data_IF_313132532342
#
_entry.id   IF_313132532342
#
_cell.length_a   1.000
_cell.length_b   1.000
_cell.length_c   1.000
_cell.angle_alpha   90.00
_cell.angle_beta   90.00
_cell.angle_gamma   90.00
#
_symmetry.space_group_name_H-M   'P 1'
#
loop_
_entity.id
_entity.type
_entity.pdbx_description
1 polymer ?
#
# COMPACT_ATOMS: atom_id res chain seq x y z
N UNK A 1 48.08 -6.72 -12.06
CA UNK A 1 47.45 -7.48 -10.60
C UNK A 1 45.74 -8.02 -11.72
N UNK A 2 45.72 -9.39 -11.64
CA UNK A 2 44.64 -9.80 -12.47
C UNK A 2 43.40 -9.77 -11.29
N UNK A 3 42.19 -9.51 -11.55
CA UNK A 3 41.22 -9.48 -10.78
C UNK A 3 40.70 -10.72 -10.18
N UNK A 4 40.92 -11.62 -9.16
CA UNK A 4 40.42 -12.60 -8.98
C UNK A 4 38.70 -13.18 -8.65
N UNK A 5 37.73 -11.40 -8.70
CA UNK A 5 36.55 -11.84 -8.71
C UNK A 5 36.05 -11.63 -10.13
N UNK A 6 37.02 -11.59 -11.50
CA UNK A 6 35.96 -11.90 -12.72
C UNK A 6 36.09 -13.07 -13.33
N UNK A 7 37.30 -13.99 -12.09
CA UNK A 7 37.31 -15.36 -12.67
C UNK A 7 36.40 -16.40 -11.99
N UNK A 8 35.89 -15.90 -10.49
CA UNK A 8 34.45 -16.25 -9.71
C UNK A 8 33.80 -16.32 -10.70
N UNK A 9 32.97 -14.67 -11.16
CA UNK A 9 32.36 -14.92 -12.39
C UNK A 9 31.91 -15.58 -13.64
N UNK A 10 33.06 -15.96 -13.83
CA UNK A 10 33.24 -16.87 -15.14
C UNK A 10 33.47 -18.35 -14.91
N UNK A 11 33.20 -18.98 -13.56
CA UNK A 11 32.80 -19.98 -13.04
C UNK A 11 31.30 -20.65 -13.25
N UNK A 12 30.58 -19.77 -13.14
CA UNK A 12 28.75 -19.54 -13.54
C UNK A 12 28.55 -19.41 -15.41
N UNK A 13 28.40 -20.47 -15.91
CA UNK A 13 28.02 -21.19 -17.30
C UNK A 13 26.17 -20.49 -17.23
N UNK A 14 26.17 -19.11 -17.42
CA UNK A 14 25.13 -18.43 -17.66
C UNK A 14 24.56 -18.89 -18.66
N UNK A 15 23.34 -20.01 -18.24
CA UNK A 15 22.92 -20.34 -19.77
C UNK A 15 21.87 -19.43 -20.45
N UNK A 16 22.19 -18.72 -21.74
CA UNK A 16 21.32 -17.29 -22.27
C UNK A 16 19.99 -18.25 -22.65
N UNK A 17 18.68 -18.06 -21.46
CA UNK A 17 17.36 -18.56 -21.52
C UNK A 17 17.11 -18.00 -23.07
N UNK A 18 17.57 -17.08 -23.97
CA UNK A 18 17.11 -16.80 -24.91
C UNK A 18 17.02 -17.46 -26.59
N UNK A 19 17.54 -18.31 -26.38
CA UNK A 19 18.33 -18.75 -27.84
C UNK A 19 18.24 -20.34 -27.43
N UNK A 20 17.27 -21.00 -26.79
CA UNK A 20 16.73 -22.29 -26.54
C UNK A 20 15.54 -23.02 -27.25
N UNK A 21 14.91 -22.10 -28.01
CA UNK A 21 13.35 -22.20 -27.79
C UNK A 21 13.18 -23.22 -29.20
N UNK A 22 14.03 -23.64 -29.84
CA UNK A 22 13.75 -24.25 -31.37
C UNK A 22 14.87 -25.27 -31.20
N UNK A 23 15.11 -26.80 -30.20
CA UNK A 23 16.35 -27.64 -30.38
C UNK A 23 15.25 -28.48 -29.67
N UNK A 24 14.28 -28.80 -30.49
CA UNK A 24 13.55 -30.34 -30.58
C UNK A 24 14.50 -31.92 -30.14
N UNK A 25 14.17 -31.96 -28.97
CA UNK A 25 14.61 -32.80 -28.02
C UNK A 25 13.77 -34.54 -28.56
N UNK A 26 14.48 -35.18 -29.88
CA UNK A 26 14.60 -36.00 -30.02
C UNK A 26 15.14 -37.17 -28.68
N UNK A 27 13.68 -37.81 -28.00
CA UNK A 27 13.65 -38.74 -27.11
C UNK A 27 14.59 -40.08 -27.61
N UNK A 28 15.97 -40.23 -27.40
CA UNK A 28 16.19 -41.79 -27.46
C UNK A 28 15.74 -42.87 -26.43
N UNK A 29 15.62 -43.44 -27.23
CA UNK A 29 14.23 -44.49 -26.53
C UNK A 29 15.49 -46.01 -25.84
N UNK A 30 14.74 -45.86 -24.40
CA UNK A 30 15.32 -47.03 -23.86
C UNK A 30 13.68 -47.44 -22.87
N UNK A 31 13.09 -48.35 -23.78
CA UNK A 31 12.38 -49.20 -23.51
C UNK A 31 11.40 -49.20 -22.25
N UNK A 32 10.00 -48.83 -21.72
CA UNK A 32 8.64 -49.20 -21.62
C UNK A 32 7.97 -48.16 -21.48
N UNK A 33 7.63 -47.86 -22.70
CA UNK A 33 6.40 -47.20 -23.22
C UNK A 33 5.38 -48.51 -23.65
N UNK A 34 4.62 -49.12 -23.30
CA UNK A 34 3.21 -49.87 -23.75
C UNK A 34 1.99 -49.61 -22.98
N UNK A 35 2.36 -49.35 -21.84
CA UNK A 35 1.27 -48.91 -21.15
C UNK A 35 0.77 -47.21 -20.60
N UNK A 36 -0.30 -46.56 -21.09
CA UNK A 36 0.02 -45.56 -20.82
C UNK A 36 -0.75 -45.45 -19.45
N UNK A 37 -0.62 -44.00 -18.99
CA UNK A 37 -1.09 -43.86 -17.69
C UNK A 37 -2.73 -44.41 -17.40
N UNK A 38 -3.28 -43.89 -18.59
CA UNK A 38 -4.93 -44.89 -18.94
C UNK A 38 -4.69 -46.30 -18.90
N UNK A 39 -3.75 -46.86 -19.38
CA UNK A 39 -3.85 -48.46 -18.81
C UNK A 39 -3.66 -48.44 -17.59
N UNK A 40 -2.70 -48.16 -16.45
CA UNK A 40 -2.45 -48.67 -15.64
C UNK A 40 -3.29 -48.30 -14.04
N UNK A 41 -4.27 -47.43 -14.20
CA UNK A 41 -5.55 -47.53 -13.73
C UNK A 41 -6.82 -47.84 -14.10
N UNK A 42 -7.80 -48.25 -13.47
CA UNK A 42 -8.94 -48.84 -14.45
C UNK A 42 -9.90 -47.94 -14.53
N UNK A 43 -10.49 -47.60 -15.55
CA UNK A 43 -11.17 -46.77 -15.80
C UNK A 43 -12.66 -46.64 -14.47
N UNK A 44 -13.20 -48.00 -13.79
CA UNK A 44 -14.15 -47.99 -12.78
C UNK A 44 -13.44 -47.18 -11.94
N UNK A 45 -11.84 -47.01 -11.65
CA UNK A 45 -11.34 -46.48 -10.56
C UNK A 45 -11.55 -44.95 -10.83
N UNK A 46 -10.87 -44.62 -12.06
CA UNK A 46 -11.24 -42.64 -12.15
C UNK A 46 -12.70 -42.12 -12.19
N UNK A 47 -13.69 -43.32 -12.97
CA UNK A 47 -14.99 -42.64 -12.66
C UNK A 47 -15.56 -42.46 -11.52
N UNK A 48 -14.95 -43.52 -10.74
CA UNK A 48 -15.49 -43.49 -9.11
C UNK A 48 -15.14 -41.95 -8.38
N UNK A 49 -13.80 -41.80 -8.70
CA UNK A 49 -12.53 -40.94 -8.38
C UNK A 49 -13.32 -39.33 -8.54
N UNK A 50 -14.16 -39.58 -9.68
CA UNK A 50 -14.70 -38.26 -10.96
C UNK A 50 -15.80 -38.12 -10.05
N UNK A 51 -16.50 -38.99 -10.35
CA UNK A 51 -18.21 -38.94 -9.97
C UNK A 51 -18.20 -38.69 -8.12
N UNK A 52 -17.01 -38.88 -7.05
CA UNK A 52 -17.22 -38.64 -5.86
C UNK A 52 -17.01 -37.27 -5.76
N UNK A 53 -15.00 -37.00 -6.55
CA UNK A 53 -14.73 -35.27 -6.79
C UNK A 53 -16.05 -34.33 -6.84
N UNK A 54 -16.80 -34.50 -8.03
CA UNK A 54 -18.14 -33.89 -8.90
C UNK A 54 -19.02 -34.14 -7.54
N UNK A 55 -19.50 -35.48 -6.88
CA UNK A 55 -20.28 -34.91 -5.79
C UNK A 55 -20.00 -34.53 -4.74
N UNK A 56 -18.67 -34.35 -4.45
CA UNK A 56 -17.93 -33.20 -3.58
C UNK A 56 -18.34 -31.92 -3.29
N UNK A 57 -18.13 -31.60 -4.70
CA UNK A 57 -18.00 -30.18 -5.55
C UNK A 57 -19.47 -29.46 -5.27
N UNK A 58 -20.39 -30.43 -5.85
CA UNK A 58 -21.51 -29.90 -6.04
C UNK A 58 -22.73 -30.33 -4.58
N UNK A 59 -22.17 -31.09 -3.61
CA UNK A 59 -22.75 -31.42 -2.19
C UNK A 59 -22.11 -30.28 -1.07
N UNK A 60 -20.86 -29.43 -1.42
CA UNK A 60 -19.95 -28.84 -0.78
C UNK A 60 -20.36 -27.23 -1.47
N UNK A 61 -21.62 -26.51 -0.56
CA UNK A 61 -21.45 -25.04 -0.28
C UNK A 61 -23.18 -24.44 -1.04
N UNK A 62 -23.83 -23.97 -0.23
CA UNK A 62 -25.08 -23.12 -0.54
C UNK A 62 -24.16 -21.80 -1.71
N UNK A 63 -24.42 -21.20 -2.52
CA UNK A 63 -24.40 -20.69 -3.39
C UNK A 63 -23.64 -19.59 -2.27
N UNK A 64 -22.27 -19.34 -2.10
CA UNK A 64 -21.79 -17.91 -1.76
C UNK A 64 -22.27 -16.59 -2.50
N UNK A 65 -23.29 -16.02 -1.82
CA UNK A 65 -23.82 -14.65 -2.01
C UNK A 65 -22.10 -13.44 -1.60
N UNK A 66 -21.44 -13.54 -2.52
CA UNK A 66 -20.54 -12.35 -2.60
C UNK A 66 -21.55 -10.98 -2.33
N UNK A 67 -21.79 -10.51 -1.18
CA UNK A 67 -22.04 -9.26 -1.02
C UNK A 67 -21.09 -8.38 -1.94
N UNK A 68 -21.56 -8.03 -3.12
CA UNK A 68 -20.93 -7.19 -3.90
C UNK A 68 -21.46 -5.63 -3.17
N UNK A 69 -19.89 -5.64 -2.16
CA UNK A 69 -19.71 -4.12 -1.86
C UNK A 69 -20.46 -2.73 -2.95
N UNK A 70 -21.71 -2.78 -2.33
CA UNK A 70 -21.95 -1.59 -3.42
C UNK A 70 -20.69 -0.25 -3.08
N UNK A 71 -20.63 -0.15 -4.62
CA UNK A 71 -20.24 1.29 -4.17
C UNK A 71 -20.64 2.61 -3.60
N UNK A 72 -20.38 2.58 -2.39
CA UNK A 72 -21.22 3.89 -1.34
C UNK A 72 -20.82 5.21 -1.97
N UNK A 73 -21.12 5.21 -3.24
CA UNK A 73 -21.40 6.91 -3.60
C UNK A 73 -22.38 7.64 -2.37
N UNK A 74 -21.51 7.91 -1.18
CA UNK A 74 -22.53 8.35 -0.19
C UNK A 74 -22.31 10.00 -0.91
N UNK A 75 -23.55 10.22 -2.05
CA UNK A 75 -24.46 11.62 -1.89
C UNK A 75 -25.03 11.86 -0.86
N UNK A 76 -24.02 12.34 0.05
CA UNK A 76 -24.92 13.27 0.95
C UNK A 76 -25.13 14.71 0.56
N UNK A 77 -26.64 14.75 0.22
CA UNK A 77 -27.02 16.36 -0.35
C UNK A 77 -27.01 17.29 0.85
N UNK A 78 -25.84 18.06 0.87
CA UNK A 78 -25.87 19.17 1.97
C UNK A 78 -25.50 20.36 0.77
N UNK A 79 -26.54 21.33 0.34
CA UNK A 79 -25.87 22.24 -0.31
C UNK A 79 -25.06 23.27 -0.57
N UNK A 80 -24.30 23.31 -0.76
CA UNK A 80 -23.02 24.08 -1.43
C UNK A 80 -22.43 23.69 -2.96
N UNK A 81 -22.79 24.69 -3.73
CA UNK A 81 -23.09 24.62 -4.63
C UNK A 81 -21.02 24.81 -5.78
N UNK A 82 -20.40 25.09 -4.65
CA UNK A 82 -18.84 25.32 -4.89
C UNK A 82 -18.35 24.06 -4.30
N UNK A 83 -18.44 23.44 -3.38
CA UNK A 83 -18.32 22.18 -2.50
C UNK A 83 -18.32 21.21 -3.81
N UNK A 84 -19.87 21.18 -4.26
CA UNK A 84 -19.89 19.77 -5.51
C UNK A 84 -18.69 20.08 -6.50
N UNK A 85 -18.77 21.07 -7.10
CA UNK A 85 -17.90 21.07 -8.40
C UNK A 85 -16.44 21.14 -7.89
N UNK A 86 -16.27 21.11 -6.85
CA UNK A 86 -14.50 20.85 -6.20
C UNK A 86 -14.23 19.39 -5.73
N UNK A 87 -15.37 18.43 -5.28
CA UNK A 87 -14.93 17.46 -4.93
C UNK A 87 -15.51 16.29 -6.05
N UNK A 88 -16.00 17.17 -7.23
CA UNK A 88 -16.24 16.26 -8.55
C UNK A 88 -14.76 16.22 -9.35
N UNK A 89 -14.00 17.26 -9.63
CA UNK A 89 -12.84 17.83 -10.42
C UNK A 89 -11.88 16.75 -9.07
N UNK A 90 -11.68 16.70 -7.81
CA UNK A 90 -10.64 16.06 -7.33
C UNK A 90 -11.13 14.30 -7.07
N UNK A 91 -12.72 13.82 -7.75
CA UNK A 91 -12.66 12.76 -8.00
C UNK A 91 -12.48 12.73 -9.42
N UNK A 92 -12.45 13.34 -10.21
CA UNK A 92 -11.55 13.14 -11.81
C UNK A 92 -10.38 12.75 -11.41
N UNK A 93 -9.37 14.12 -10.58
CA UNK A 93 -7.97 13.33 -10.49
C UNK A 93 -7.52 12.30 -10.08
N UNK A 94 -8.08 12.37 -8.61
CA UNK A 94 -8.00 10.96 -8.29
C UNK A 94 -8.50 9.29 -8.74
N UNK A 95 -9.02 9.60 -9.93
CA UNK A 95 -9.33 8.67 -10.84
C UNK A 95 -8.38 8.33 -12.03
N UNK A 96 -7.32 9.29 -12.13
CA UNK A 96 -6.27 9.46 -13.26
C UNK A 96 -5.00 8.43 -11.98
N UNK A 97 -4.89 8.48 -11.23
CA UNK A 97 -3.93 7.70 -10.33
C UNK A 97 -4.44 6.61 -10.26
N UNK A 98 -3.70 5.34 -9.68
CA UNK A 98 -4.47 3.61 -9.65
C UNK A 98 -4.14 3.59 -8.34
N UNK A 99 -4.86 2.70 -7.77
CA UNK A 99 -4.48 2.29 -6.48
C UNK A 99 -2.74 2.06 -5.74
N UNK A 100 -2.30 1.76 -6.59
CA UNK A 100 -0.53 1.39 -6.50
C UNK A 100 0.19 2.42 -6.26
N UNK A 101 -0.12 3.66 -7.44
CA UNK A 101 0.59 5.36 -7.51
C UNK A 101 0.24 5.65 -5.96
N UNK A 102 -1.50 5.62 -5.56
CA UNK A 102 -1.21 6.49 -4.52
C UNK A 102 -1.01 5.93 -3.24
N UNK A 103 -0.59 4.70 -3.40
CA UNK A 103 0.02 3.55 -1.69
C UNK A 103 1.49 4.55 -2.22
N UNK A 104 1.98 4.34 -3.62
CA UNK A 104 3.67 4.74 -3.60
C UNK A 104 3.75 6.21 -2.76
N UNK A 105 2.99 7.01 -3.38
CA UNK A 105 3.11 8.35 -2.80
C UNK A 105 2.54 8.54 -1.91
N UNK A 106 1.75 7.73 -0.85
CA UNK A 106 1.61 7.87 0.60
C UNK A 106 2.86 7.55 1.22
N UNK A 107 3.16 6.40 0.76
CA UNK A 107 4.45 6.15 1.28
C UNK A 107 5.38 7.13 1.44
N UNK A 108 6.03 7.56 -0.33
CA UNK A 108 6.90 8.91 -0.10
C UNK A 108 6.53 10.16 0.59
N UNK A 109 5.18 10.24 0.81
CA UNK A 109 4.79 11.62 0.92
C UNK A 109 5.40 11.53 3.03
N UNK A 110 5.16 10.42 3.78
CA UNK A 110 5.51 10.25 4.87
C UNK A 110 7.33 10.11 5.27
N UNK A 111 8.24 10.12 4.28
CA UNK A 111 9.97 10.34 4.71
C UNK A 111 9.65 11.84 4.76
N UNK A 112 8.99 12.32 4.04
CA UNK A 112 9.36 14.10 3.92
C UNK A 112 8.75 15.05 4.81
N UNK A 113 9.52 16.20 5.77
CA UNK A 113 8.60 16.29 6.70
C UNK A 113 7.98 18.08 6.14
N UNK A 114 7.93 18.10 4.74
CA UNK A 114 7.47 19.06 4.06
C UNK A 114 7.50 18.75 2.58
N UNK A 115 6.20 17.85 2.62
CA UNK A 115 6.06 17.38 1.19
C UNK A 115 5.74 18.21 -0.08
N UNK A 116 5.01 19.86 0.39
CA UNK A 116 4.31 20.28 -0.36
C UNK A 116 5.40 21.31 -1.52
N UNK A 117 6.83 21.22 -0.47
CA UNK A 117 8.18 21.76 -0.84
C UNK A 117 8.83 20.83 -2.05
N UNK A 118 8.66 19.88 -1.45
CA UNK A 118 9.41 18.43 -1.87
C UNK A 118 8.81 18.01 -3.04
N UNK A 119 7.70 18.03 -3.73
CA UNK A 119 7.23 17.15 -4.48
C UNK A 119 8.04 16.86 -5.53
N UNK A 120 8.87 17.16 -5.99
CA UNK A 120 10.32 16.82 -7.18
C UNK A 120 10.59 15.54 -6.78
N UNK A 121 11.00 15.79 -5.73
CA UNK A 121 11.08 14.15 -4.79
C UNK A 121 10.45 13.12 -4.33
N UNK A 122 9.60 13.75 -3.88
CA UNK A 122 8.50 12.75 -3.96
C UNK A 122 7.74 11.86 -4.92
N UNK A 123 7.61 13.05 -6.06
CA UNK A 123 7.21 12.78 -7.69
C UNK A 123 8.12 11.45 -8.04
N UNK A 124 9.45 11.90 -7.79
CA UNK A 124 10.60 10.89 -8.20
C UNK A 124 10.50 9.37 -7.59
N UNK A 125 10.18 9.01 -6.18
CA UNK A 125 10.67 8.36 -5.12
C UNK A 125 8.92 7.47 -5.54
N UNK A 126 7.95 8.09 -5.66
CA UNK A 126 6.56 7.43 -5.76
C UNK A 126 6.55 7.05 -7.37
N UNK A 127 7.17 6.95 -8.31
CA UNK A 127 7.61 6.86 -9.66
C UNK A 127 6.19 7.49 -10.31
N UNK A 128 6.12 8.94 -10.34
CA UNK A 128 5.29 9.05 -10.77
C UNK A 128 5.91 10.63 -11.69
N UNK A 129 6.54 10.28 -12.34
CA UNK A 129 7.56 11.25 -13.21
C UNK A 129 6.37 11.25 -14.69
N UNK A 130 5.96 10.50 -15.21
CA UNK A 130 4.56 10.82 -16.18
C UNK A 130 3.49 11.59 -15.79
N UNK A 131 2.94 12.09 -14.82
CA UNK A 131 1.95 12.43 -14.66
C UNK A 131 2.35 13.68 -14.60
N UNK A 132 0.97 14.72 -14.62
CA UNK A 132 1.39 16.23 -14.56
C UNK A 132 1.41 16.58 -13.23
N UNK A 133 2.28 17.57 -13.05
CA UNK A 133 2.93 18.71 -11.85
C UNK A 133 1.79 18.96 -10.92
N UNK A 134 0.58 19.39 -11.97
CA UNK A 134 -0.29 19.90 -11.05
C UNK A 134 -1.34 19.00 -10.27
N UNK A 135 -1.69 18.30 -10.87
CA UNK A 135 -2.14 16.48 -10.63
C UNK A 135 -1.91 16.20 -9.16
N UNK A 136 0.10 15.90 -8.93
CA UNK A 136 0.94 15.89 -8.09
C UNK A 136 0.17 16.68 -7.04
N UNK A 137 0.51 17.80 -7.00
CA UNK A 137 0.30 19.21 -6.32
C UNK A 137 -1.06 19.15 -5.43
N UNK A 138 -2.04 19.01 -6.58
CA UNK A 138 -3.23 18.85 -5.54
C UNK A 138 -4.22 18.11 -4.85
N UNK A 139 -3.52 16.29 -5.51
CA UNK A 139 -3.52 15.63 -5.19
C UNK A 139 -2.57 15.42 -3.24
N UNK A 140 -1.80 16.30 -3.36
CA UNK A 140 -0.95 16.75 -2.14
C UNK A 140 -1.49 17.41 -1.32
N UNK A 141 -2.21 18.49 -1.74
CA UNK A 141 -3.05 19.75 -1.08
C UNK A 141 -4.35 18.60 -0.62
N UNK A 142 -4.97 17.75 -1.24
CA UNK A 142 -5.80 16.89 -1.00
C UNK A 142 -5.73 16.13 0.24
N UNK A 143 -4.39 15.18 0.18
CA UNK A 143 -4.61 14.25 1.27
C UNK A 143 -4.03 15.10 2.54
N UNK A 144 -2.97 16.40 2.32
CA UNK A 144 -2.76 16.98 3.58
C UNK A 144 -3.75 17.88 3.99
N UNK A 145 -5.20 18.14 3.63
CA UNK A 145 -6.36 19.02 4.11
C UNK A 145 -6.91 18.06 4.55
N UNK A 146 -7.31 17.11 3.80
CA UNK A 146 -8.23 15.65 4.55
C UNK A 146 -7.71 15.00 5.50
N UNK A 147 -6.35 15.07 5.73
CA UNK A 147 -5.99 14.57 7.01
C UNK A 147 -5.71 15.37 7.89
N UNK A 148 -6.28 16.71 8.24
CA UNK A 148 -5.99 18.23 8.85
C UNK A 148 -7.50 17.87 9.46
N UNK A 149 -8.24 17.92 8.48
CA UNK A 149 -9.95 17.90 9.03
C UNK A 149 -10.16 16.55 9.76
N UNK A 150 -9.74 15.53 9.28
CA UNK A 150 -10.73 14.22 9.84
C UNK A 150 -9.79 14.48 10.91
N UNK A 151 -8.21 14.48 11.47
CA UNK A 151 -8.04 14.97 12.81
C UNK A 151 -8.36 15.65 13.82
N UNK A 152 -8.95 16.87 13.05
CA UNK A 152 -9.32 17.79 14.16
C UNK A 152 -11.05 17.47 14.33
N UNK A 153 -12.02 16.78 13.48
CA UNK A 153 -13.06 16.30 13.59
C UNK A 153 -13.18 14.96 14.86
N UNK A 154 -12.26 14.16 14.12
CA UNK A 154 -12.44 12.89 15.60
C UNK A 154 -11.62 13.75 17.01
N UNK A 155 -11.15 14.70 17.18
CA UNK A 155 -10.87 15.82 18.45
C UNK A 155 -12.01 15.55 19.13
N UNK A 156 -12.83 17.28 18.09
CA UNK A 156 -13.92 17.55 18.00
C UNK A 156 -14.89 16.68 19.14
N UNK A 157 -15.25 15.49 18.49
CA UNK A 157 -15.93 14.11 18.67
C UNK A 157 -15.58 13.64 20.11
N UNK A 158 -14.21 13.84 20.74
CA UNK A 158 -13.68 13.49 22.20
C UNK A 158 -14.51 14.28 23.11
N UNK A 159 -14.75 15.76 22.64
CA UNK A 159 -15.02 16.92 23.70
C UNK A 159 -16.51 16.29 23.85
N UNK A 160 -16.62 16.08 25.59
CA UNK A 160 -18.24 15.55 26.32
C UNK A 160 -18.70 16.88 26.21
N UNK A 161 -19.49 17.33 24.92
CA UNK A 161 -20.54 18.05 24.83
C UNK A 161 -21.18 18.20 23.71
N UNK A 162 -21.99 17.36 23.78
CA UNK A 162 -23.69 17.63 22.67
C UNK A 162 -24.23 16.53 23.05
N UNK A 163 -24.73 16.74 23.31
CA UNK A 163 -26.62 16.10 23.51
C UNK A 163 -27.28 16.26 21.97
N UNK A 164 -27.78 15.45 21.68
CA UNK A 164 -28.76 15.56 20.04
C UNK A 164 -28.96 14.53 19.82
N UNK A 165 -30.48 14.09 20.67
CA UNK A 165 -30.92 12.44 20.16
C UNK A 165 -31.70 12.85 18.52
N UNK A 166 -31.17 11.88 17.86
CA UNK A 166 -32.05 11.79 16.40
C UNK A 166 -31.97 9.83 16.27
N UNK A 167 -33.15 9.00 16.92
CA UNK A 167 -34.00 8.23 16.31
C UNK A 167 -33.62 6.99 15.38
N UNK A 168 -33.61 5.95 15.93
CA UNK A 168 -34.09 4.56 15.27
C UNK A 168 -33.58 3.65 14.64
N UNK A 169 -32.16 2.75 15.46
CA UNK A 169 -32.83 1.45 14.83
C UNK A 169 -31.82 0.24 16.17
N UNK A 170 -32.27 -0.40 16.49
CA UNK A 170 -32.31 -1.49 17.64
C UNK A 170 -31.09 -2.41 17.58
N UNK A 171 -30.03 -1.90 18.31
CA UNK A 171 -28.77 -3.19 18.75
C UNK A 171 -28.10 -4.27 18.03
N UNK A 172 -27.04 -3.85 17.15
CA UNK A 172 -25.74 -4.89 17.57
C UNK A 172 -24.50 -4.44 18.06
N UNK A 173 -23.78 -5.76 18.40
CA UNK A 173 -22.53 -5.33 18.95
C UNK A 173 -21.51 -4.50 20.00
N UNK A 174 -21.36 -4.74 20.75
CA UNK A 174 -20.42 -4.51 21.75
C UNK A 174 -18.83 -4.17 21.15
N UNK A 175 -17.91 -3.12 20.71
CA UNK A 175 -16.74 -3.00 20.60
C UNK A 175 -17.06 -1.55 20.53
N UNK A 176 -15.68 -1.34 21.88
CA UNK A 176 -15.44 0.68 22.14
C UNK A 176 -15.81 1.25 21.54
N UNK A 177 -17.10 2.22 22.15
CA UNK A 177 -16.66 3.75 21.64
C UNK A 177 -15.60 4.50 21.72
N UNK A 178 -14.55 4.07 22.14
CA UNK A 178 -13.65 5.05 22.57
C UNK A 178 -11.79 4.55 21.49
N UNK A 179 -11.64 5.20 21.01
CA UNK A 179 -10.34 5.71 20.05
C UNK A 179 -10.69 4.96 18.60
N UNK A 180 -11.69 5.21 17.83
CA UNK A 180 -11.50 5.27 16.70
C UNK A 180 -10.18 6.31 15.90
N UNK A 181 -9.20 5.33 15.37
CA UNK A 181 -8.11 5.96 14.80
C UNK A 181 -8.30 6.84 13.65
N UNK A 182 -8.37 8.65 13.52
CA UNK A 182 -8.56 8.65 12.43
C UNK A 182 -8.04 8.49 11.15
N UNK A 183 -9.23 7.62 10.05
CA UNK A 183 -8.51 7.27 8.76
C UNK A 183 -9.46 7.80 7.75
N UNK A 184 -8.80 8.68 6.79
CA UNK A 184 -9.32 8.45 5.53
C UNK A 184 -9.12 7.54 4.70
N UNK A 185 -9.67 7.54 3.61
CA UNK A 185 -10.17 6.35 2.58
C UNK A 185 -9.81 7.28 1.00
N UNK A 186 -8.74 6.66 0.46
CA UNK A 186 -8.86 7.45 -1.47
C UNK A 186 -8.63 6.62 -2.10
N UNK A 187 -9.28 6.16 -3.07
CA UNK A 187 -9.31 5.36 -4.32
C UNK A 187 -9.03 3.59 -3.80
N UNK A 188 -9.53 3.51 -2.75
CA UNK A 188 -9.61 2.21 -2.37
C UNK A 188 -8.45 2.20 -1.04
N UNK A 189 -7.77 3.18 -0.69
CA UNK A 189 -6.24 3.09 0.24
C UNK A 189 -6.73 3.88 1.77
N UNK A 190 -6.74 2.95 2.57
CA UNK A 190 -6.96 3.64 3.63
C UNK A 190 -6.00 4.24 4.36
N UNK A 191 -6.18 5.43 4.58
CA UNK A 191 -4.58 6.23 5.39
C UNK A 191 -4.76 6.41 6.31
N UNK A 192 -4.15 6.28 7.64
CA UNK A 192 -4.30 6.60 8.82
C UNK A 192 -3.37 8.21 9.45
N UNK A 193 -4.84 9.12 9.36
CA UNK A 193 -4.45 10.35 9.20
C UNK A 193 -3.59 11.20 10.69
N UNK A 194 -3.47 10.50 11.90
CA UNK A 194 -3.01 10.66 12.86
C UNK A 194 -1.41 10.43 12.46
N UNK A 195 -1.03 9.28 12.25
CA UNK A 195 0.11 9.15 11.71
C UNK A 195 1.22 9.91 10.55
N UNK A 196 -0.07 9.65 9.72
CA UNK A 196 0.35 11.08 8.91
C UNK A 196 1.13 12.60 8.69
N UNK A 197 -0.17 12.73 10.30
CA UNK A 197 0.09 14.21 10.48
C UNK A 197 1.53 14.14 11.68
N UNK A 198 1.76 12.94 12.53
CA UNK A 198 2.51 12.61 13.05
C UNK A 198 4.06 12.89 12.63
N UNK A 199 4.42 12.15 11.20
CA UNK A 199 5.40 12.13 10.43
C UNK A 199 5.75 13.53 10.09
N UNK A 200 4.70 14.25 9.77
CA UNK A 200 5.25 15.51 9.35
C UNK A 200 5.90 16.44 10.73
N UNK A 201 5.31 16.24 11.55
CA UNK A 201 5.46 17.19 13.06
C UNK A 201 6.62 16.48 13.40
N UNK A 202 7.19 15.42 13.43
CA UNK A 202 8.31 14.73 14.24
C UNK A 202 9.80 15.00 13.32
N UNK A 203 9.69 15.37 11.51
CA UNK A 203 10.52 15.55 10.73
C UNK A 203 10.41 17.04 10.77
N UNK A 204 9.55 18.34 11.45
CA UNK A 204 9.80 19.48 11.31
C UNK A 204 10.88 20.14 11.47
N UNK A 205 11.31 19.66 13.08
CA UNK A 205 12.96 20.07 13.90
C UNK A 205 14.10 19.94 12.73
N UNK A 206 13.85 18.83 12.15
CA UNK A 206 14.52 18.37 11.07
C UNK A 206 15.07 19.67 9.71
N UNK A 207 13.85 20.07 9.64
CA UNK A 207 13.51 20.68 8.47
C UNK A 207 14.27 22.45 9.05
N UNK A 208 14.17 22.89 10.39
CA UNK A 208 14.32 24.10 10.99
C UNK A 208 16.26 23.86 11.37
N UNK A 209 16.42 22.78 11.46
CA UNK A 209 17.45 22.80 11.92
C UNK A 209 18.85 22.53 10.38
N UNK A 210 18.50 21.95 9.53
CA UNK A 210 19.28 21.71 7.94
C UNK A 210 18.67 22.72 6.89
N UNK A 211 18.06 23.41 7.34
CA UNK A 211 17.72 24.73 6.31
C UNK A 211 18.87 25.86 5.78
N UNK A 212 20.34 25.41 6.70
CA UNK A 212 21.23 26.12 5.63
C UNK A 212 22.28 24.71 5.59
N UNK A 213 22.70 25.09 4.01
CA UNK A 213 23.86 24.20 2.85
C UNK A 213 23.91 22.69 3.63
N UNK A 214 24.25 21.95 2.54
CA UNK A 214 24.32 20.49 2.50
C UNK A 214 25.40 20.14 3.33
N UNK A 215 26.65 20.74 3.97
CA UNK A 215 27.74 20.56 4.33
C UNK A 215 27.55 20.57 5.94
N UNK A 216 27.06 21.35 6.23
CA UNK A 216 26.83 21.62 7.99
C UNK A 216 26.25 20.49 8.67
N UNK A 217 25.20 19.79 7.12
CA UNK A 217 24.24 18.32 7.86
C UNK A 217 25.52 17.60 8.01
N UNK A 218 26.89 16.92 7.63
CA UNK A 218 28.15 16.15 7.87
C UNK A 218 28.64 16.37 9.44
N UNK A 219 28.67 17.66 9.81
CA UNK A 219 29.11 18.31 11.25
C UNK A 219 27.75 18.16 12.10
N UNK A 220 26.83 18.21 11.86
CA UNK A 220 26.00 18.31 13.18
C UNK A 220 26.32 17.35 14.33
N UNK A 221 26.16 17.77 15.50
CA UNK A 221 26.60 16.65 17.08
C UNK A 221 25.20 16.91 17.60
N UNK A 222 24.56 16.19 18.48
CA UNK A 222 23.54 16.07 18.83
C UNK A 222 24.03 17.25 20.25
N UNK A 223 23.18 17.81 20.72
CA UNK A 223 23.62 19.12 22.01
C UNK A 223 23.65 18.01 23.28
N UNK A 224 25.09 18.45 23.96
CA UNK A 224 25.06 17.80 25.35
C UNK A 224 23.85 17.79 26.37
N UNK A 225 22.83 18.60 26.22
CA UNK A 225 21.87 18.55 26.93
C UNK A 225 21.22 17.34 26.66
N UNK A 226 21.04 17.10 25.83
CA UNK A 226 20.09 15.74 25.38
C UNK A 226 20.78 14.13 26.04
N UNK A 227 20.28 13.58 27.05
CA UNK A 227 20.80 12.71 27.74
C UNK A 227 19.91 11.19 26.77
N UNK A 228 20.56 11.04 25.57
CA UNK A 228 20.27 9.58 25.26
C UNK A 228 20.42 8.54 26.28
N UNK A 229 19.09 7.47 25.61
CA UNK A 229 19.00 6.28 26.88
C UNK A 229 20.12 5.09 26.18
N UNK A 230 20.81 4.48 26.33
CA UNK A 230 21.52 3.47 26.00
C UNK A 230 20.96 2.41 25.32
N UNK A 231 21.83 1.73 24.61
CA UNK A 231 21.32 0.86 23.67
C UNK A 231 21.79 -0.56 23.69
N UNK A 232 20.92 -2.02 24.13
CA UNK A 232 21.94 -3.02 24.35
C UNK A 232 21.79 -3.70 22.88
N UNK A 233 22.59 -3.41 22.05
CA UNK A 233 22.70 -3.74 20.60
C UNK A 233 24.00 -4.65 20.77
N UNK A 234 24.27 -5.52 19.74
CA UNK A 234 25.14 -6.64 19.72
C UNK A 234 26.71 -5.96 19.32
N UNK A 235 26.54 -4.49 18.67
CA UNK A 235 27.54 -3.94 17.99
C UNK A 235 27.89 -2.52 18.16
N UNK A 236 28.80 -1.82 18.52
CA UNK A 236 29.12 -0.20 19.42
C UNK A 236 27.74 0.45 18.62
N UNK A 237 27.26 1.36 19.25
CA UNK A 237 26.36 2.45 18.99
C UNK A 237 26.94 3.87 20.34
N UNK A 238 26.93 4.92 19.05
CA UNK A 238 28.04 5.73 20.23
C UNK A 238 26.99 7.05 18.87
#
# INVERSE_FOLDING_TARGET
MRNSSEDLLSQFKIANIQTMEDDVIEPTAIVNRTKSWKDIIPESERQKFDDECLAELTAALPPRSRKRVELFNSKSDLDNNNNTNRRSHMDIVLNEFTTNEIRKFIKSFKKFSDPLHRLDLITMDAELEDKSRQDIEELTNYIHSECLMTVEQCKNDTSPNNHTQSSSSPKDDSTNHRDKIPTIRIHNVTINATQLINSMRDLEPLKKLFQSHNEQRKSYSFPSSIKIKPVHWSCSWS
#
